data_IF_062540776708
#
_entry.id   IF_062540776708
#
_cell.length_a   1.000
_cell.length_b   1.000
_cell.length_c   1.000
_cell.angle_alpha   90.00
_cell.angle_beta   90.00
_cell.angle_gamma   90.00
#
_symmetry.space_group_name_H-M   'P 1'
#
loop_
_entity.id
_entity.type
_entity.pdbx_description
1 polymer ?
#
# COMPACT_ATOMS: atom_id res chain seq x y z
N UNK A 1 14.88 -12.01 7.95
CA UNK A 1 15.78 -11.22 7.78
C UNK A 1 16.42 -10.11 6.88
N UNK A 2 17.28 -10.58 6.19
CA UNK A 2 18.11 -9.67 5.17
C UNK A 2 17.03 -8.96 4.17
N UNK A 3 15.71 -9.62 4.03
CA UNK A 3 14.84 -8.95 3.24
C UNK A 3 14.38 -7.39 3.69
N UNK A 4 13.87 -7.85 4.73
CA UNK A 4 13.82 -6.64 6.03
C UNK A 4 14.20 -6.04 5.82
N UNK A 5 15.46 -6.05 6.24
CA UNK A 5 16.81 -5.14 6.50
C UNK A 5 16.84 -4.13 5.04
N UNK A 6 16.85 -4.74 3.98
CA UNK A 6 16.84 -4.20 2.64
C UNK A 6 15.88 -3.42 2.20
N UNK A 7 14.38 -3.70 2.60
CA UNK A 7 13.43 -2.76 2.46
C UNK A 7 13.43 -1.68 3.29
N UNK A 8 13.78 -2.05 4.85
CA UNK A 8 13.99 -1.08 5.50
C UNK A 8 15.08 0.51 5.32
N UNK A 9 16.37 -0.04 4.62
CA UNK A 9 17.27 0.80 4.32
C UNK A 9 16.76 0.88 2.69
N UNK A 10 15.89 0.58 1.75
CA UNK A 10 15.45 1.34 0.86
C UNK A 10 14.25 2.50 1.26
N UNK A 11 13.70 1.81 2.09
CA UNK A 11 12.87 2.94 2.64
C UNK A 11 13.83 4.79 3.39
N UNK A 12 14.38 3.84 4.22
CA UNK A 12 15.28 4.89 4.81
C UNK A 12 15.96 5.80 3.66
N UNK A 13 17.02 5.35 2.41
CA UNK A 13 17.01 6.35 1.61
C UNK A 13 15.97 6.82 0.63
N UNK A 14 15.07 6.44 0.16
CA UNK A 14 14.10 6.99 -0.39
C UNK A 14 13.78 8.46 0.36
N UNK A 15 13.42 7.92 1.74
CA UNK A 15 12.59 8.71 2.94
C UNK A 15 14.29 10.18 2.73
N UNK A 16 15.07 10.22 3.03
CA UNK A 16 16.28 10.93 2.69
C UNK A 16 16.29 11.92 1.29
N UNK A 17 15.82 11.15 0.37
CA UNK A 17 15.57 11.84 -0.99
C UNK A 17 14.57 12.62 -0.91
N UNK A 18 13.44 12.20 -0.77
CA UNK A 18 12.45 13.30 -0.26
C UNK A 18 12.43 14.12 0.64
N UNK A 19 13.25 13.97 2.05
CA UNK A 19 13.67 15.40 2.86
C UNK A 19 14.26 16.37 1.95
N UNK A 20 15.57 15.79 1.24
CA UNK A 20 16.31 16.41 0.73
C UNK A 20 15.42 17.32 -0.94
N UNK A 21 14.65 17.03 -1.35
CA UNK A 21 13.92 17.41 -2.44
C UNK A 21 12.80 18.44 -1.52
N UNK A 22 12.76 18.81 -0.47
CA UNK A 22 11.98 19.68 0.31
C UNK A 22 10.15 19.16 -0.02
N UNK A 23 10.10 17.79 -0.36
CA UNK A 23 8.60 17.48 -0.65
C UNK A 23 8.15 16.62 0.47
N UNK A 24 7.43 17.23 1.33
CA UNK A 24 7.04 17.10 2.55
C UNK A 24 5.52 16.12 2.25
N UNK A 25 4.87 16.53 1.23
CA UNK A 25 3.39 16.03 0.98
C UNK A 25 3.40 14.40 0.57
N UNK A 26 4.82 13.87 0.06
CA UNK A 26 5.22 12.95 -0.87
C UNK A 26 5.45 11.71 0.94
N UNK A 27 5.74 12.64 1.31
CA UNK A 27 5.59 11.39 3.20
C UNK A 27 4.90 10.95 3.24
N UNK A 28 3.48 11.45 3.24
CA UNK A 28 2.08 11.30 3.53
C UNK A 28 1.57 10.35 2.91
N UNK A 29 1.76 10.44 1.42
CA UNK A 29 1.11 10.09 0.61
C UNK A 29 1.79 8.17 1.01
N UNK A 30 2.61 7.91 1.22
CA UNK A 30 2.80 6.35 1.33
C UNK A 30 2.33 5.89 2.72
N UNK A 31 2.58 6.15 3.68
CA UNK A 31 1.49 5.31 4.89
C UNK A 31 -0.32 5.55 4.22
N UNK A 32 -0.72 6.56 3.83
CA UNK A 32 -2.17 6.61 3.26
C UNK A 32 -2.37 5.46 2.29
N UNK A 33 -1.25 5.19 0.99
CA UNK A 33 -1.55 4.25 0.20
C UNK A 33 -1.75 3.00 1.00
N UNK A 34 -0.35 2.74 1.45
CA UNK A 34 -0.07 1.50 2.45
C UNK A 34 -1.34 1.37 3.21
N UNK A 35 -1.88 1.87 3.96
CA UNK A 35 -2.93 1.58 5.03
C UNK A 35 -4.35 1.39 4.18
N UNK A 36 -4.27 2.24 3.08
CA UNK A 36 -5.84 2.40 1.76
C UNK A 36 -5.43 0.64 1.20
N UNK A 37 -4.74 0.10 1.34
CA UNK A 37 -4.92 -1.41 0.61
C UNK A 37 -4.47 -2.33 1.02
N UNK A 38 -5.18 -1.80 2.64
CA UNK A 38 -5.93 -2.85 3.70
C UNK A 38 -7.25 -3.09 3.28
N UNK A 39 -8.16 -2.23 3.57
CA UNK A 39 -9.25 -2.54 3.07
C UNK A 39 -9.71 -3.04 1.29
N UNK A 40 -9.11 -2.46 1.04
CA UNK A 40 -8.97 -3.57 -0.30
C UNK A 40 -8.38 -4.96 -0.85
N UNK A 41 -7.18 -5.16 0.05
CA UNK A 41 -7.20 -6.52 0.18
C UNK A 41 -8.18 -7.39 0.32
N UNK A 42 -9.02 -6.80 1.68
CA UNK A 42 -10.34 -7.67 2.38
C UNK A 42 -11.57 -7.58 1.47
N UNK A 43 -11.27 -6.55 0.67
CA UNK A 43 -12.87 -6.38 0.01
C UNK A 43 -12.53 -7.72 -1.32
N UNK A 44 -11.38 -7.87 -1.83
CA UNK A 44 -11.19 -8.62 -2.95
C UNK A 44 -10.58 -9.74 -3.13
N UNK A 45 -10.30 -10.70 -1.81
CA UNK A 45 -9.31 -11.23 -1.57
C UNK A 45 -9.83 -12.19 -0.28
N UNK A 46 -9.74 -13.69 -0.52
CA UNK A 46 -10.25 -14.40 0.67
C UNK A 46 -9.56 -14.57 1.82
N UNK A 47 -9.63 -14.31 3.09
CA UNK A 47 -8.65 -14.40 4.08
C UNK A 47 -8.81 -16.20 4.48
N UNK A 48 -7.03 -16.46 4.19
CA UNK A 48 -7.05 -18.25 4.08
C UNK A 48 -6.68 -18.06 5.89
N UNK A 49 -6.76 -17.68 6.51
CA UNK A 49 -6.27 -17.78 8.33
C UNK A 49 -7.38 -17.66 9.25
N UNK A 50 -7.96 -18.73 9.68
CA UNK A 50 -8.87 -19.19 10.29
C UNK A 50 -8.32 -18.27 11.83
N UNK A 51 -8.75 -17.70 12.37
CA UNK A 51 -8.93 -17.28 14.15
C UNK A 51 -8.28 -15.87 14.02
N UNK A 52 -7.51 -15.25 12.99
CA UNK A 52 -6.72 -13.67 12.65
C UNK A 52 -7.34 -12.83 13.05
N UNK A 53 -6.49 -12.27 13.44
CA UNK A 53 -6.97 -10.71 13.72
C UNK A 53 -7.28 -9.53 12.66
N UNK A 54 -7.31 -10.31 11.50
CA UNK A 54 -7.53 -9.80 10.11
C UNK A 54 -9.12 -10.44 9.75
N UNK A 55 -9.29 -11.61 10.51
CA UNK A 55 -10.69 -12.34 10.48
C UNK A 55 -11.75 -11.39 10.75
N UNK A 56 -11.74 -11.03 11.79
CA UNK A 56 -12.94 -9.78 11.97
C UNK A 56 -13.22 -9.13 11.25
N UNK A 57 -11.87 -8.22 10.47
CA UNK A 57 -12.03 -7.33 9.51
C UNK A 57 -12.89 -8.06 8.05
N UNK A 58 -12.07 -8.82 7.90
CA UNK A 58 -12.63 -9.66 6.20
C UNK A 58 -13.71 -9.98 6.54
N UNK A 59 -14.53 -10.46 7.50
CA UNK A 59 -15.90 -11.03 7.86
C UNK A 59 -17.08 -9.70 8.01
N UNK A 60 -16.42 -8.49 8.56
CA UNK A 60 -17.65 -7.55 9.09
C UNK A 60 -17.50 -6.61 8.09
N UNK A 61 -16.56 -6.34 7.44
CA UNK A 61 -16.22 -5.21 6.39
C UNK A 61 -17.40 -4.59 5.36
N UNK A 62 -18.19 -4.00 5.79
CA UNK A 62 -18.92 -3.27 5.13
C UNK A 62 -18.81 -3.23 3.72
N UNK A 63 -18.74 -3.22 2.62
CA UNK A 63 -18.14 -3.47 0.85
C UNK A 63 -18.60 -2.27 0.21
N UNK A 64 -19.68 -1.25 0.58
CA UNK A 64 -20.21 -0.24 0.25
C UNK A 64 -19.06 1.16 1.00
N UNK A 65 -18.84 0.80 2.55
CA UNK A 65 -18.17 1.83 3.20
C UNK A 65 -16.81 1.63 3.06
N UNK A 66 -16.52 0.35 2.44
CA UNK A 66 -14.79 0.35 1.95
C UNK A 66 -14.61 0.79 0.71
N UNK A 67 -15.78 0.51 -0.12
CA UNK A 67 -15.57 1.35 -1.77
C UNK A 67 -15.84 2.77 -1.23
N UNK A 68 -16.12 3.14 -0.91
CA UNK A 68 -15.91 4.84 -0.60
C UNK A 68 -14.50 5.68 0.14
N UNK A 69 -14.63 4.70 1.18
CA UNK A 69 -12.92 4.73 1.81
C UNK A 69 -11.91 5.09 1.13
N UNK A 70 -11.86 4.01 -0.02
CA UNK A 70 -11.36 4.27 -1.03
C UNK A 70 -10.93 5.13 -1.94
N UNK A 71 -12.22 5.17 -2.30
CA UNK A 71 -12.41 6.19 -3.53
C UNK A 71 -12.09 7.37 -3.10
N UNK A 72 -12.21 8.02 -1.64
CA UNK A 72 -12.22 9.20 -0.96
C UNK A 72 -10.80 9.45 -1.08
N UNK A 73 -10.07 8.24 -0.23
CA UNK A 73 -8.59 8.34 -0.29
C UNK A 73 -7.91 8.43 -1.67
N UNK A 74 -8.22 7.87 -2.40
CA UNK A 74 -7.97 7.83 -3.90
C UNK A 74 -7.54 9.56 -4.50
N UNK A 75 -9.23 10.06 -4.06
CA UNK A 75 -9.25 11.57 -4.49
C UNK A 75 -8.66 12.20 -3.95
N UNK A 76 -8.49 12.62 -2.39
CA UNK A 76 -8.07 13.04 -1.52
C UNK A 76 -5.93 13.48 -1.70
N UNK A 77 -5.69 12.16 -2.03
CA UNK A 77 -4.59 11.84 -2.77
C UNK A 77 -3.61 12.89 -3.52
N UNK A 78 -4.43 12.91 -4.85
CA UNK A 78 -4.59 13.30 -6.12
C UNK A 78 -4.69 14.49 -5.83
N UNK A 79 -5.82 15.28 -5.11
CA UNK A 79 -5.98 16.64 -4.62
C UNK A 79 -4.56 17.29 -4.28
N UNK A 80 -3.99 16.45 -3.30
CA UNK A 80 -3.38 17.11 -2.42
C UNK A 80 -1.88 17.11 -2.83
N UNK A 81 -1.23 16.07 -3.49
CA UNK A 81 0.10 15.68 -4.45
C UNK A 81 -0.14 15.74 -5.97
N UNK A 82 -1.20 16.34 -6.48
CA UNK A 82 -1.33 16.45 -8.27
C UNK A 82 -0.87 15.58 -8.86
N UNK A 83 -0.51 15.88 -10.10
CA UNK A 83 0.14 14.82 -11.16
C UNK A 83 0.76 13.03 -11.10
N UNK A 84 1.46 13.88 -9.72
CA UNK A 84 2.69 12.71 -9.33
C UNK A 84 1.68 11.87 -8.01
N UNK A 85 1.18 12.73 -7.79
CA UNK A 85 0.29 11.47 -6.74
C UNK A 85 -0.59 10.87 -7.74
N UNK A 86 -1.19 10.96 -8.63
CA UNK A 86 -2.29 10.21 -9.85
C UNK A 86 -1.03 9.23 -10.54
N UNK A 87 -0.31 9.55 -10.78
CA UNK A 87 1.09 8.12 -11.43
C UNK A 87 1.62 7.38 -10.29
N UNK A 88 2.12 7.74 -8.68
CA UNK A 88 1.86 6.84 -7.69
C UNK A 88 1.02 6.07 -7.48
N UNK A 89 -0.39 6.49 -7.72
CA UNK A 89 -1.61 6.02 -7.09
C UNK A 89 -1.78 4.66 -8.24
N UNK A 90 -1.62 4.08 -10.19
CA UNK A 90 -1.38 3.54 -10.29
C UNK A 90 -0.52 2.55 -10.41
N UNK A 91 0.68 3.02 -9.98
CA UNK A 91 2.08 2.18 -9.43
C UNK A 91 1.77 1.42 -8.91
N UNK A 92 1.37 1.95 -7.57
CA UNK A 92 0.62 1.32 -6.08
C UNK A 92 -0.68 0.69 -6.52
N UNK A 93 -1.35 0.73 -7.09
CA UNK A 93 -2.62 -0.08 -7.71
C UNK A 93 -2.18 -1.22 -8.83
N UNK A 94 -1.02 -1.39 -9.36
CA UNK A 94 -0.34 -2.28 -10.19
C UNK A 94 0.18 -3.06 -9.05
N UNK A 95 1.11 -2.70 -8.23
CA UNK A 95 1.92 -3.20 -7.22
C UNK A 95 0.92 -4.15 -6.10
N UNK A 96 -0.28 -3.67 -5.90
CA UNK A 96 -1.31 -4.04 -4.97
C UNK A 96 -2.07 -5.40 -6.10
N UNK A 97 -2.34 -5.40 -7.07
CA UNK A 97 -3.17 -6.75 -7.75
C UNK A 97 -1.93 -7.19 -8.31
N UNK A 98 -0.88 -7.23 -8.30
CA UNK A 98 0.22 -8.30 -8.66
C UNK A 98 1.06 -8.51 -7.23
N UNK A 99 1.13 -7.99 -6.16
CA UNK A 99 1.31 -8.87 -4.70
C UNK A 99 0.06 -9.65 -4.63
N UNK A 100 -1.17 -9.21 -4.85
CA UNK A 100 -2.67 -10.32 -4.77
C UNK A 100 -2.70 -11.37 -5.22
N UNK A 101 -2.25 -11.13 -6.71
CA UNK A 101 -2.09 -12.49 -7.42
C UNK A 101 -1.04 -13.33 -6.89
N UNK A 102 0.30 -12.99 -6.14
CA UNK A 102 1.03 -13.98 -5.62
C UNK A 102 0.23 -14.59 -4.51
N UNK A 103 -0.26 -14.21 -3.60
CA UNK A 103 -1.03 -14.31 -2.43
C UNK A 103 -2.05 -15.45 -3.12
N UNK A 104 -2.29 -15.04 -4.20
CA UNK A 104 -3.59 -15.85 -4.36
C UNK A 104 -3.06 -17.50 -5.31
N UNK A 105 -1.81 -17.54 -5.66
CA UNK A 105 -1.25 -18.24 -6.67
C UNK A 105 -0.64 -19.03 -5.53
N UNK A 106 0.28 -18.75 -4.19
CA UNK A 106 0.52 -19.72 -3.36
C UNK A 106 -0.05 -19.87 -1.88
N UNK A 107 -1.45 -18.95 -2.02
CA UNK A 107 -1.98 -19.49 -0.46
C UNK A 107 -3.74 -19.42 -1.00
N UNK A 108 -4.02 -19.45 -1.72
CA UNK A 108 -5.15 -19.13 -2.04
C UNK A 108 -6.26 -18.17 -1.71
N UNK A 109 -5.32 -16.94 -1.25
CA UNK A 109 -5.98 -16.44 -0.60
C UNK A 109 -5.05 -15.05 0.25
N UNK A 110 -5.04 -14.42 1.66
CA UNK A 110 -4.25 -13.76 2.25
C UNK A 110 -4.57 -14.04 3.87
N UNK A 111 -3.42 -13.52 4.45
CA UNK A 111 -3.55 -13.41 6.23
C UNK A 111 -2.68 -12.50 6.37
N UNK A 112 -3.11 -12.68 7.91
CA UNK A 112 -2.47 -11.26 8.36
C UNK A 112 -0.88 -10.72 7.74
N UNK A 113 0.32 -11.98 8.04
CA UNK A 113 1.28 -11.44 7.89
C UNK A 113 1.53 -11.70 6.09
N UNK A 114 0.76 -12.03 5.40
CA UNK A 114 0.70 -11.28 3.74
C UNK A 114 0.21 -9.88 3.88
N UNK A 115 -0.59 -9.60 4.04
CA UNK A 115 -1.69 -8.02 4.35
C UNK A 115 -0.63 -7.24 5.04
N UNK A 116 0.41 -7.94 6.20
CA UNK A 116 1.56 -6.50 7.02
C UNK A 116 2.96 -6.61 5.57
N UNK A 117 2.68 -7.46 5.06
CA UNK A 117 3.91 -7.44 4.07
C UNK A 117 3.72 -6.48 2.66
N UNK A 118 2.59 -6.49 2.33
CA UNK A 118 1.78 -5.82 1.33
C UNK A 118 1.92 -4.09 1.68
N UNK A 119 1.71 -3.88 2.60
CA UNK A 119 1.54 -2.70 3.34
C UNK A 119 2.90 -2.00 3.24
N UNK A 120 4.02 -2.46 3.90
CA UNK A 120 5.23 -2.65 3.66
C UNK A 120 5.89 -2.19 1.82
N UNK A 121 5.94 -3.27 1.25
CA UNK A 121 6.30 -3.01 -0.18
C UNK A 121 5.23 -2.08 -1.02
N UNK A 122 4.16 -1.79 -0.77
CA UNK A 122 3.32 -0.54 -1.32
C UNK A 122 4.21 0.55 -0.36
N UNK A 123 4.52 0.56 1.08
CA UNK A 123 4.72 1.71 1.02
C UNK A 123 6.76 2.48 0.43
N UNK A 124 6.93 1.22 0.54
CA UNK A 124 8.20 1.40 -0.15
C UNK A 124 8.43 1.46 -1.62
N UNK A 125 7.01 1.28 -2.46
CA UNK A 125 6.82 1.56 -3.74
C UNK A 125 6.67 2.57 -4.13
N UNK A 126 5.58 3.21 -3.05
CA UNK A 126 4.93 5.02 -3.56
C UNK A 126 6.45 5.44 -2.59
N UNK A 127 7.86 5.09 -1.96
CA UNK A 127 8.30 6.14 -1.51
C UNK A 127 9.64 6.20 -2.91
N UNK A 128 9.93 4.82 -3.24
CA UNK A 128 10.58 4.75 -4.36
C UNK A 128 10.46 5.65 -5.46
N UNK A 129 9.05 5.24 -6.07
CA UNK A 129 8.48 6.21 -6.86
C UNK A 129 8.83 7.43 -7.19
N UNK A 130 8.15 7.69 -5.87
CA UNK A 130 8.23 9.42 -5.28
C UNK A 130 9.79 9.99 -5.60
N UNK A 131 10.74 9.12 -4.81
CA UNK A 131 12.44 9.78 -5.14
C UNK A 131 12.93 9.92 -6.54
N UNK A 132 12.59 8.88 -7.52
CA UNK A 132 12.72 8.94 -8.46
C UNK A 132 11.97 10.28 -9.56
N UNK A 133 11.10 10.45 -9.40
CA UNK A 133 10.18 11.67 -10.13
C UNK A 133 11.34 12.69 -9.85
N UNK A 134 11.64 13.09 -8.85
CA UNK A 134 11.86 14.72 -8.22
C UNK A 134 13.47 14.56 -8.34
N UNK A 135 14.55 13.17 -8.30
CA UNK A 135 15.72 13.28 -9.27
C UNK A 135 16.00 14.17 -10.43
#
# INVERSE_FOLDING_TARGET
VVTLVVVLLLKFSAVLALIEAHTGIGLLLAPVIGRAAMPALFLNTPYARAGGLGQALADHLPRKAGVQVLAAVAVVCVLIGGGAAAWVLVIATGGFFWLRRVMMQRLGGSTGDTAGAMLELLETLVLVTLALMWD
#
